data_IF_093152770655
#
_entry.id   IF_093152770655
#
_cell.length_a   1.000
_cell.length_b   1.000
_cell.length_c   1.000
_cell.angle_alpha   90.00
_cell.angle_beta   90.00
_cell.angle_gamma   90.00
#
_symmetry.space_group_name_H-M   'P 1'
#
loop_
_entity.id
_entity.type
_entity.pdbx_description
1 polymer ?
#
# COMPACT_ATOMS: atom_id res chain seq x y z
N UNK A 1 7.01 -1.87 2.98
CA UNK A 1 6.52 -1.24 3.93
C UNK A 1 6.18 -2.24 5.03
N UNK A 2 4.74 -2.51 4.99
CA UNK A 2 4.30 -2.97 6.05
C UNK A 2 4.59 -4.44 6.62
N UNK A 3 5.09 -5.34 5.29
CA UNK A 3 5.51 -6.31 6.10
C UNK A 3 6.95 -6.07 6.73
N UNK A 4 7.76 -5.33 6.38
CA UNK A 4 9.00 -5.00 7.15
C UNK A 4 8.73 -4.84 8.63
N UNK A 5 7.55 -4.05 8.33
CA UNK A 5 7.23 -3.18 9.91
C UNK A 5 6.74 -4.29 11.19
N UNK A 6 5.96 -5.05 9.89
CA UNK A 6 5.15 -6.31 11.10
C UNK A 6 6.31 -7.24 11.21
N UNK A 7 7.40 -7.83 10.30
CA UNK A 7 8.29 -8.86 10.46
C UNK A 7 9.36 -8.11 12.02
N UNK A 8 9.54 -6.53 12.01
CA UNK A 8 10.29 -6.19 13.62
C UNK A 8 9.65 -6.09 14.51
N UNK A 9 8.47 -5.88 14.33
CA UNK A 9 7.26 -6.32 15.60
C UNK A 9 7.00 -7.59 16.12
N UNK A 10 7.26 -8.33 14.86
CA UNK A 10 7.03 -10.18 15.41
C UNK A 10 8.14 -9.95 16.06
N UNK A 11 9.73 -9.88 15.90
CA UNK A 11 10.88 -10.14 16.49
C UNK A 11 10.92 -9.25 17.88
N UNK A 12 10.63 -8.15 17.83
CA UNK A 12 10.52 -7.41 19.53
C UNK A 12 9.36 -8.08 20.33
N UNK A 13 8.46 -8.39 19.56
CA UNK A 13 7.66 -9.35 20.60
C UNK A 13 7.96 -10.72 21.13
N UNK A 14 8.97 -11.10 20.01
CA UNK A 14 9.43 -12.66 20.58
C UNK A 14 10.72 -12.11 21.32
N UNK A 15 11.40 -10.92 21.84
CA UNK A 15 12.63 -11.31 22.08
C UNK A 15 11.67 -10.09 23.69
N UNK A 16 10.46 -9.79 23.98
CA UNK A 16 10.24 -9.66 24.76
C UNK A 16 9.32 -10.78 25.64
N UNK A 17 8.98 -11.54 24.82
CA UNK A 17 8.53 -13.04 25.60
C UNK A 17 9.66 -13.54 26.09
N UNK A 18 10.58 -13.83 25.41
CA UNK A 18 12.11 -14.44 26.04
C UNK A 18 12.32 -13.57 27.11
N UNK A 19 13.30 -11.75 26.99
CA UNK A 19 13.30 -11.40 28.12
C UNK A 19 12.72 -11.90 29.32
N UNK A 20 11.34 -11.79 29.81
CA UNK A 20 10.44 -11.86 30.56
C UNK A 20 10.65 -13.69 31.30
N UNK A 21 11.34 -14.46 30.38
CA UNK A 21 11.39 -15.87 30.74
C UNK A 21 12.73 -15.99 31.61
N UNK A 22 13.86 -14.87 30.77
CA UNK A 22 15.47 -14.99 31.51
C UNK A 22 14.91 -14.27 32.59
N UNK A 23 14.15 -13.22 32.97
CA UNK A 23 14.36 -12.54 34.11
C UNK A 23 13.43 -13.15 35.15
N UNK A 24 13.00 -14.28 35.38
CA UNK A 24 11.97 -15.17 35.65
C UNK A 24 13.22 -16.19 36.32
N UNK A 25 14.01 -16.73 35.43
CA UNK A 25 14.96 -17.81 35.57
C UNK A 25 16.67 -17.65 36.15
N UNK A 26 16.47 -16.56 36.94
CA UNK A 26 17.60 -16.12 37.43
C UNK A 26 18.12 -15.21 36.46
N UNK A 27 17.78 -14.88 35.56
CA UNK A 27 19.35 -13.50 34.49
C UNK A 27 20.00 -14.29 33.25
N UNK A 28 20.97 -13.75 32.90
CA UNK A 28 22.44 -14.33 32.05
C UNK A 28 23.43 -14.33 32.95
N UNK A 29 23.95 -15.43 33.41
CA UNK A 29 25.56 -15.95 34.35
C UNK A 29 26.31 -15.74 33.42
N UNK A 30 26.80 -15.42 32.32
CA UNK A 30 27.99 -15.10 31.29
C UNK A 30 27.91 -13.71 30.74
N UNK A 31 29.37 -13.14 30.86
CA UNK A 31 29.61 -11.83 30.20
C UNK A 31 29.47 -11.84 28.71
N UNK A 32 29.27 -12.91 28.20
CA UNK A 32 29.12 -13.07 26.82
C UNK A 32 27.38 -13.46 26.39
N UNK A 33 26.62 -14.09 27.32
CA UNK A 33 24.94 -13.95 27.29
C UNK A 33 24.59 -12.72 27.20
N UNK A 34 25.22 -11.99 28.07
CA UNK A 34 24.56 -10.38 28.56
C UNK A 34 25.09 -9.55 26.80
N UNK A 35 26.28 -9.77 26.71
CA UNK A 35 26.50 -9.09 25.88
C UNK A 35 25.77 -9.22 24.63
N UNK A 36 25.46 -10.60 24.01
CA UNK A 36 24.49 -10.85 22.89
C UNK A 36 23.00 -10.33 23.25
N UNK A 37 22.32 -10.27 24.15
CA UNK A 37 21.38 -10.15 24.55
C UNK A 37 20.92 -8.86 24.23
N UNK A 38 21.78 -7.96 25.07
CA UNK A 38 21.65 -6.46 25.29
C UNK A 38 22.48 -5.87 23.46
N UNK A 39 23.14 -6.40 23.29
CA UNK A 39 23.30 -6.56 21.46
C UNK A 39 21.87 -6.55 20.52
N UNK A 40 21.10 -7.69 20.94
CA UNK A 40 20.24 -7.82 20.20
C UNK A 40 19.07 -6.47 20.48
N UNK A 41 19.15 -6.31 21.74
CA UNK A 41 18.04 -4.88 22.09
C UNK A 41 18.53 -4.02 21.65
N UNK A 42 19.77 -3.40 21.23
CA UNK A 42 20.31 -2.29 20.57
C UNK A 42 20.14 -2.11 19.05
N UNK A 43 20.37 -3.76 18.49
CA UNK A 43 19.94 -3.97 16.99
C UNK A 43 18.64 -3.51 16.64
N UNK A 44 17.82 -4.01 17.55
CA UNK A 44 16.08 -4.33 17.63
C UNK A 44 15.44 -2.17 17.41
N UNK A 45 15.83 -1.95 18.29
CA UNK A 45 16.23 -0.71 19.08
C UNK A 45 16.42 0.39 17.64
N UNK A 46 17.62 0.23 17.45
CA UNK A 46 18.30 1.01 16.09
C UNK A 46 18.03 0.91 14.58
N UNK A 47 17.31 -0.57 14.04
CA UNK A 47 16.89 -0.43 13.34
C UNK A 47 15.57 0.02 13.30
N UNK A 48 14.74 -0.08 14.22
CA UNK A 48 13.06 0.60 14.08
C UNK A 48 13.23 1.71 14.16
N UNK A 49 14.80 2.59 14.14
CA UNK A 49 14.19 4.07 14.49
C UNK A 49 14.73 4.50 13.13
N UNK A 50 16.12 3.81 12.52
CA UNK A 50 16.64 4.27 11.05
C UNK A 50 15.34 3.13 10.31
N UNK A 51 14.20 2.62 10.30
CA UNK A 51 12.95 2.42 9.59
C UNK A 51 12.52 4.27 9.36
N UNK A 52 11.81 4.16 10.85
CA UNK A 52 11.06 5.60 10.70
C UNK A 52 11.55 6.64 10.07
N UNK A 53 12.90 6.88 10.85
CA UNK A 53 13.65 7.85 10.08
C UNK A 53 14.24 8.38 8.75
N UNK A 54 14.09 6.74 7.74
CA UNK A 54 13.85 6.53 6.45
C UNK A 54 12.84 6.83 5.58
N UNK A 55 11.53 6.46 6.24
CA UNK A 55 10.33 6.55 6.00
C UNK A 55 10.06 8.14 6.51
N UNK A 56 10.26 8.94 7.16
CA UNK A 56 10.25 10.64 6.78
C UNK A 56 10.98 11.23 6.11
N UNK A 57 12.47 10.94 5.74
CA UNK A 57 12.97 11.53 5.14
C UNK A 57 12.93 11.43 3.68
N UNK A 58 12.47 10.11 2.56
CA UNK A 58 11.56 9.52 1.54
C UNK A 58 10.75 10.61 1.36
N UNK A 59 10.05 11.22 1.89
CA UNK A 59 9.21 12.51 1.94
C UNK A 59 9.64 13.79 1.19
N UNK A 60 10.80 14.01 1.92
CA UNK A 60 12.00 15.45 1.54
C UNK A 60 12.66 14.77 0.42
N UNK A 61 13.01 13.51 -0.26
CA UNK A 61 14.14 13.73 -1.30
C UNK A 61 13.78 13.33 -1.75
N UNK A 62 12.25 13.21 -2.64
CA UNK A 62 11.70 12.53 -3.57
C UNK A 62 12.37 13.41 -4.83
N UNK A 63 13.05 14.50 -5.13
CA UNK A 63 13.76 15.35 -6.06
C UNK A 63 15.08 15.03 -6.40
N UNK A 64 15.51 14.10 -6.33
CA UNK A 64 16.79 13.41 -6.51
C UNK A 64 17.00 12.49 -7.02
N UNK A 65 17.41 12.00 -8.39
CA UNK A 65 17.85 11.40 -9.79
C UNK A 65 18.04 9.81 -9.27
N UNK A 66 17.96 8.56 -9.32
CA UNK A 66 18.31 7.45 -8.76
C UNK A 66 17.36 6.57 -9.66
N UNK A 67 17.75 5.73 -10.58
CA UNK A 67 16.86 4.69 -11.46
C UNK A 67 16.19 3.53 -10.56
N UNK A 68 15.32 3.31 -11.36
CA UNK A 68 14.12 1.88 -10.48
C UNK A 68 15.09 1.22 -9.84
N UNK A 69 15.86 0.40 -10.36
CA UNK A 69 16.72 -0.73 -9.03
C UNK A 69 17.07 0.19 -7.81
N UNK A 70 17.71 1.45 -7.81
CA UNK A 70 18.13 1.61 -6.70
C UNK A 70 17.10 1.65 -5.55
N UNK A 71 15.93 2.14 -6.31
CA UNK A 71 14.63 2.21 -4.77
C UNK A 71 14.82 1.18 -4.04
N UNK A 72 14.55 0.08 -4.50
CA UNK A 72 14.47 -1.33 -3.26
C UNK A 72 15.82 -1.51 -2.04
N UNK A 73 16.97 -1.11 -2.93
CA UNK A 73 18.26 -1.18 -1.81
C UNK A 73 18.42 -0.42 -0.87
N UNK A 74 18.16 1.24 -1.00
CA UNK A 74 18.45 2.14 -0.18
C UNK A 74 17.52 2.67 0.54
N UNK A 75 16.66 1.50 1.08
CA UNK A 75 15.54 1.71 1.79
C UNK A 75 16.04 0.88 3.19
N UNK A 76 16.93 -0.43 2.33
CA UNK A 76 17.15 -1.86 3.29
C UNK A 76 18.04 -1.41 4.00
N UNK A 77 19.41 -0.43 3.53
CA UNK A 77 20.77 -0.45 4.30
C UNK A 77 20.64 0.13 5.27
N UNK A 78 20.08 1.54 5.29
CA UNK A 78 19.94 2.37 6.54
C UNK A 78 19.77 1.12 7.77
N UNK A 79 18.56 0.85 7.67
CA UNK A 79 18.04 -0.06 9.05
C UNK A 79 19.27 -1.17 9.18
N UNK A 80 19.58 -2.03 8.40
CA UNK A 80 20.86 -3.11 8.09
C UNK A 80 22.24 -2.49 8.89
N UNK A 81 22.84 -1.43 8.54
CA UNK A 81 23.57 -1.39 9.02
C UNK A 81 23.31 -0.36 10.99
N UNK A 82 22.27 0.10 11.01
CA UNK A 82 22.11 1.03 12.05
C UNK A 82 21.56 -0.69 13.10
N UNK A 83 21.47 -1.72 12.62
CA UNK A 83 20.90 -2.90 13.42
C UNK A 83 22.07 -3.49 13.44
N UNK A 84 23.61 -3.54 12.44
CA UNK A 84 24.65 -4.01 12.88
C UNK A 84 25.35 -3.26 13.78
N UNK A 85 25.74 -2.17 13.44
CA UNK A 85 26.22 -0.92 14.73
C UNK A 85 25.40 -0.64 16.33
N UNK A 86 24.00 -1.44 16.19
CA UNK A 86 23.37 -0.72 17.33
C UNK A 86 23.68 -2.94 17.90
N UNK A 87 23.98 -3.43 17.45
CA UNK A 87 24.54 -4.97 17.44
C UNK A 87 25.53 -4.81 18.48
N UNK A 88 27.07 -4.06 17.78
CA UNK A 88 28.17 -4.14 17.93
C UNK A 88 28.17 -3.61 19.40
N UNK A 89 27.38 -2.00 19.46
CA UNK A 89 28.00 -1.22 20.66
C UNK A 89 27.02 -1.97 21.84
N UNK A 90 26.05 -2.59 21.81
CA UNK A 90 25.06 -3.08 22.74
C UNK A 90 26.06 -4.79 23.40
N UNK A 91 26.82 -5.14 22.49
CA UNK A 91 27.42 -6.35 22.73
C UNK A 91 28.08 -5.95 23.38
N UNK A 92 29.20 -4.49 23.32
CA UNK A 92 30.51 -4.64 24.61
C UNK A 92 29.86 -4.08 25.51
N UNK A 93 29.20 -3.17 25.79
CA UNK A 93 28.71 -2.49 26.90
C UNK A 93 27.67 -3.67 27.45
N UNK A 94 27.31 -4.28 26.98
CA UNK A 94 26.43 -5.65 28.41
C UNK A 94 27.26 -6.62 28.27
N UNK A 95 28.60 -6.75 27.82
CA UNK A 95 29.40 -7.42 28.50
C UNK A 95 30.30 -7.00 29.01
N UNK A 96 30.62 -6.00 29.41
CA UNK A 96 30.96 -4.75 30.29
C UNK A 96 30.40 -4.31 31.43
N UNK A 97 29.44 -5.05 32.06
CA UNK A 97 28.20 -4.93 32.72
C UNK A 97 29.07 -5.36 34.15
N UNK A 98 28.86 -4.34 35.12
CA UNK A 98 29.89 -4.64 36.51
C UNK A 98 29.18 -5.94 37.10
N UNK A 99 29.82 -6.57 37.85
CA UNK A 99 29.57 -7.41 38.64
C UNK A 99 28.61 -7.22 39.90
N UNK A 100 28.29 -5.89 40.57
CA UNK A 100 28.01 -5.10 41.12
C UNK A 100 26.67 -4.54 40.56
N UNK A 101 26.32 -4.56 39.20
CA UNK A 101 25.12 -4.37 38.81
C UNK A 101 24.59 -5.49 38.15
N UNK A 102 24.75 -6.73 38.13
CA UNK A 102 24.64 -8.26 37.42
C UNK A 102 23.14 -7.79 37.69
N UNK A 103 22.85 -8.03 36.20
CA UNK A 103 21.47 -7.74 35.47
C UNK A 103 20.50 -6.49 35.59
N UNK A 104 21.26 -5.60 35.92
CA UNK A 104 21.03 -4.26 35.27
C UNK A 104 20.47 -4.17 33.91
N UNK A 105 21.15 -4.37 32.91
CA UNK A 105 20.80 -4.59 31.44
C UNK A 105 19.53 -5.50 31.17
N UNK A 106 19.89 -6.15 32.16
CA UNK A 106 18.50 -7.60 31.19
C UNK A 106 17.10 -6.68 32.26
N UNK A 107 17.41 -6.12 33.41
CA UNK A 107 16.21 -5.50 33.77
C UNK A 107 15.57 -4.22 32.76
N UNK A 108 16.34 -3.77 32.78
CA UNK A 108 16.14 -2.19 32.03
C UNK A 108 15.45 -2.59 30.37
N UNK A 109 16.35 -3.66 29.73
CA UNK A 109 15.80 -3.89 28.14
C UNK A 109 14.42 -4.52 28.43
N UNK A 110 14.43 -5.33 29.58
CA UNK A 110 13.09 -5.76 29.52
C UNK A 110 11.94 -4.96 29.82
N UNK A 111 12.34 -4.18 30.58
CA UNK A 111 11.27 -2.98 30.94
C UNK A 111 11.09 -1.95 29.47
N UNK A 112 11.82 -1.68 28.79
CA UNK A 112 11.84 -1.31 27.54
C UNK A 112 11.16 -1.79 26.44
N UNK A 113 11.96 -3.23 26.58
CA UNK A 113 10.53 -4.23 25.57
C UNK A 113 9.37 -4.46 25.69
N UNK A 114 9.27 -4.81 27.28
CA UNK A 114 7.98 -4.36 27.41
C UNK A 114 6.80 -3.53 27.13
N UNK A 115 7.60 -2.34 27.48
CA UNK A 115 6.83 -0.87 26.99
C UNK A 115 6.69 -0.57 25.43
N UNK A 116 7.92 -0.35 24.83
CA UNK A 116 7.92 0.37 23.31
C UNK A 116 8.01 -1.12 22.50
N UNK A 117 8.51 -1.95 22.78
CA UNK A 117 8.21 -3.55 21.90
C UNK A 117 7.40 -3.48 21.73
N UNK A 118 6.55 -3.90 22.81
CA UNK A 118 4.76 -4.44 22.72
C UNK A 118 4.22 -3.22 22.24
N UNK A 119 4.18 -2.18 22.41
CA UNK A 119 3.44 -0.93 21.53
C UNK A 119 3.74 -0.86 20.30
N UNK A 120 4.56 -1.08 19.29
CA UNK A 120 5.38 -1.59 18.35
C UNK A 120 4.43 -2.70 17.87
N UNK A 121 4.63 -3.68 18.24
CA UNK A 121 4.35 -5.18 17.74
C UNK A 121 2.55 -4.36 17.57
N UNK A 122 1.91 -4.31 18.64
CA UNK A 122 0.60 -3.84 18.64
C UNK A 122 0.45 -2.68 17.19
N UNK A 123 0.87 -1.79 17.82
CA UNK A 123 0.82 -0.63 16.10
C UNK A 123 1.28 -1.47 15.13
N UNK A 124 1.98 -2.28 14.84
CA UNK A 124 2.46 -2.98 13.09
C UNK A 124 1.18 -3.78 13.15
N UNK A 125 0.86 -4.48 14.19
CA UNK A 125 -0.19 -5.53 13.91
C UNK A 125 -1.56 -5.07 13.39
N UNK A 126 -1.67 -3.88 14.00
CA UNK A 126 -2.70 -3.35 13.65
C UNK A 126 -2.99 -2.30 11.92
N UNK A 127 -1.55 -1.41 12.13
CA UNK A 127 -1.37 -1.37 10.80
C UNK A 127 -1.20 -2.39 9.58
N UNK A 128 -0.76 -3.80 9.78
CA UNK A 128 -0.49 -4.78 8.58
C UNK A 128 -2.04 -5.20 8.03
N UNK A 129 -2.89 -5.55 9.53
CA UNK A 129 -4.00 -6.19 9.72
C UNK A 129 -5.68 -5.40 9.39
N UNK A 130 -5.68 -4.48 9.97
CA UNK A 130 -7.04 -3.54 10.28
C UNK A 130 -6.66 -2.30 9.36
N UNK A 131 -5.97 -1.43 9.52
CA UNK A 131 -6.21 -0.38 9.14
C UNK A 131 -5.02 0.42 8.53
N UNK A 132 -4.79 0.86 7.68
CA UNK A 132 -3.93 1.87 7.54
C UNK A 132 -4.16 3.56 6.63
N UNK A 133 -3.40 4.43 6.90
CA UNK A 133 -3.72 5.94 7.08
C UNK A 133 -2.99 5.87 5.23
N UNK A 134 -3.70 6.77 4.62
CA UNK A 134 -3.32 7.27 3.05
C UNK A 134 -3.50 8.58 3.02
N UNK A 135 -2.85 9.61 2.12
CA UNK A 135 -3.08 11.15 2.03
C UNK A 135 -3.08 11.21 0.64
N UNK A 136 -4.28 11.87 0.14
CA UNK A 136 -4.32 12.19 -1.24
C UNK A 136 -3.38 13.07 -1.86
N UNK A 137 -2.46 12.09 -2.61
CA UNK A 137 -2.09 13.53 -3.81
C UNK A 137 -2.55 14.09 -5.01
N UNK A 138 -3.49 13.64 -5.36
CA UNK A 138 -3.97 14.03 -6.82
C UNK A 138 -5.43 13.79 -7.03
N UNK A 139 -6.10 14.85 -8.32
CA UNK A 139 -7.33 14.88 -8.09
C UNK A 139 -8.34 13.79 -8.94
N UNK A 140 -7.82 12.75 -9.29
CA UNK A 140 -8.47 11.48 -9.55
C UNK A 140 -10.29 11.19 -9.28
N UNK A 141 -10.17 11.63 -7.82
CA UNK A 141 -11.05 10.91 -6.73
C UNK A 141 -12.06 12.40 -6.43
N UNK A 142 -11.98 13.57 -7.63
CA UNK A 142 -12.01 15.04 -6.93
C UNK A 142 -13.76 15.20 -7.21
N UNK A 143 -14.30 15.75 -6.10
CA UNK A 143 -15.81 15.51 -5.79
C UNK A 143 -16.08 14.69 -4.67
N UNK A 144 -15.04 13.40 -4.35
CA UNK A 144 -15.57 13.09 -3.35
C UNK A 144 -14.15 12.65 -2.28
N UNK A 145 -13.24 12.98 -2.62
CA UNK A 145 -11.68 13.09 -2.25
C UNK A 145 -10.81 13.94 -2.91
N UNK A 146 -10.80 14.78 -1.65
CA UNK A 146 -9.43 16.23 -2.48
C UNK A 146 -8.21 15.92 -1.69
N UNK A 147 -7.52 16.94 -3.06
CA UNK A 147 -5.73 16.60 -2.68
C UNK A 147 -5.78 17.18 -1.09
N UNK A 148 -5.00 16.78 -0.23
CA UNK A 148 -4.58 17.24 1.10
C UNK A 148 -5.11 16.10 2.25
N UNK A 149 -6.34 15.57 1.37
CA UNK A 149 -7.25 14.59 2.54
C UNK A 149 -6.58 13.30 2.83
N UNK A 150 -6.91 13.12 4.40
CA UNK A 150 -6.21 12.26 5.29
C UNK A 150 -6.94 10.95 5.41
N UNK A 151 -7.12 9.80 4.89
CA UNK A 151 -8.14 9.12 5.20
C UNK A 151 -8.09 7.29 5.92
N UNK A 152 -8.37 6.60 6.39
CA UNK A 152 -8.10 5.47 7.16
C UNK A 152 -8.51 4.16 5.88
N UNK A 153 -7.58 3.53 5.91
CA UNK A 153 -8.20 2.55 4.99
C UNK A 153 -8.92 0.98 5.59
N UNK A 154 -9.89 0.49 5.60
CA UNK A 154 -9.96 -0.87 6.09
C UNK A 154 -9.38 -2.25 5.44
N UNK A 155 -8.40 -2.83 5.70
CA UNK A 155 -8.22 -3.81 5.14
C UNK A 155 -8.14 -5.14 5.73
N UNK A 156 -9.43 -5.72 6.11
CA UNK A 156 -9.89 -6.74 6.73
C UNK A 156 -10.87 -6.88 6.05
N UNK A 157 -11.79 -6.06 5.58
CA UNK A 157 -13.14 -6.13 5.08
C UNK A 157 -13.67 -7.16 3.90
N UNK A 158 -12.52 -7.13 3.07
CA UNK A 158 -12.40 -8.03 2.10
C UNK A 158 -11.30 -9.47 3.07
N UNK A 159 -11.19 -9.37 3.36
CA UNK A 159 -10.31 -10.89 4.13
C UNK A 159 -8.92 -10.82 4.79
N UNK A 160 -8.30 -10.83 5.65
CA UNK A 160 -7.56 -10.83 6.24
C UNK A 160 -5.97 -11.43 5.16
N UNK A 161 -5.36 -10.25 4.66
CA UNK A 161 -4.17 -11.08 3.53
C UNK A 161 -3.01 -11.48 5.08
N UNK A 162 -2.57 -12.54 4.00
CA UNK A 162 -2.05 -13.45 4.82
C UNK A 162 -0.43 -12.84 4.46
N UNK A 163 0.56 -12.64 5.14
CA UNK A 163 1.82 -11.81 4.57
C UNK A 163 2.76 -12.91 3.78
N UNK A 164 3.07 -12.40 2.99
CA UNK A 164 3.90 -13.46 1.82
C UNK A 164 3.36 -13.93 0.73
N UNK A 165 2.08 -14.31 1.02
CA UNK A 165 1.13 -15.42 -0.02
C UNK A 165 0.40 -14.68 -1.17
N UNK A 166 -0.31 -13.37 -0.39
CA UNK A 166 -1.16 -12.87 -1.07
C UNK A 166 -2.66 -13.61 -1.20
N UNK A 167 -2.46 -14.47 -0.25
CA UNK A 167 -4.02 -15.15 -0.44
C UNK A 167 -5.00 -14.54 1.10
N UNK A 168 -5.94 -14.69 0.92
CA UNK A 168 -6.63 -13.56 1.79
C UNK A 168 -7.47 -14.68 2.91
N UNK A 169 -8.14 -14.67 4.04
CA UNK A 169 -8.70 -15.32 4.68
C UNK A 169 -10.12 -14.44 5.41
N UNK A 170 -10.71 -15.56 5.81
CA UNK A 170 -12.24 -14.53 6.38
C UNK A 170 -12.99 -13.28 5.92
N UNK A 171 -13.03 -14.04 4.37
CA UNK A 171 -14.10 -13.00 3.98
C UNK A 171 -15.10 -12.08 4.57
N UNK A 172 -15.06 -11.42 5.36
CA UNK A 172 -16.16 -10.54 6.42
C UNK A 172 -17.38 -10.21 4.75
N UNK A 173 -16.83 -9.63 3.75
CA UNK A 173 -17.79 -9.00 2.88
C UNK A 173 -17.37 -9.00 1.11
N UNK A 174 -17.74 -9.39 0.50
CA UNK A 174 -17.75 -9.59 -1.17
C UNK A 174 -17.18 -7.55 -1.41
N UNK A 175 -16.81 -7.77 -2.38
CA UNK A 175 -16.88 -6.19 -2.84
C UNK A 175 -18.09 -6.10 -3.73
N UNK A 176 -18.32 -4.58 -4.06
CA UNK A 176 -19.59 -4.13 -4.08
C UNK A 176 -18.87 -2.81 -5.07
N UNK A 177 -20.13 -2.81 -5.89
CA UNK A 177 -20.14 -1.62 -7.56
C UNK A 177 -20.00 -0.19 -6.19
N UNK A 178 -19.32 0.89 -6.57
CA UNK A 178 -19.71 1.76 -5.63
C UNK A 178 -18.67 2.06 -4.70
N UNK A 179 -17.49 0.73 -4.08
CA UNK A 179 -16.79 0.69 -3.10
C UNK A 179 -15.62 1.58 -4.03
N UNK A 180 -15.05 2.46 -2.84
CA UNK A 180 -14.17 3.39 -2.95
C UNK A 180 -12.96 2.28 -2.39
N UNK A 181 -11.53 2.30 -3.49
CA UNK A 181 -10.87 0.96 -3.27
C UNK A 181 -9.28 1.34 -3.53
N UNK A 182 -8.04 1.48 -2.30
CA UNK A 182 -6.96 1.22 -2.17
C UNK A 182 -6.06 0.40 -2.73
N UNK A 183 -5.06 0.14 -3.86
CA UNK A 183 -4.57 -1.11 -4.47
C UNK A 183 -3.24 -1.00 -4.77
N UNK A 184 -2.44 -1.70 -5.24
CA UNK A 184 -1.15 -1.43 -5.74
C UNK A 184 -1.64 -1.60 -7.13
N UNK A 185 -0.71 -1.03 -7.96
CA UNK A 185 -1.38 -0.56 -8.98
C UNK A 185 -0.32 -2.02 -9.85
N UNK A 186 -1.28 -2.43 -10.76
CA UNK A 186 -1.79 -3.73 -11.34
C UNK A 186 0.01 -4.06 -12.07
N UNK A 187 0.40 -3.37 -13.22
CA UNK A 187 1.51 -3.39 -13.98
C UNK A 187 2.45 -4.04 -12.95
N UNK A 188 3.32 -4.97 -13.31
CA UNK A 188 4.71 -5.18 -12.64
C UNK A 188 5.66 -4.96 -13.45
N UNK A 189 6.11 -4.27 -14.57
CA UNK A 189 6.93 -3.72 -14.88
C UNK A 189 7.48 -2.56 -14.52
N UNK A 190 8.57 -2.73 -13.80
CA UNK A 190 9.31 -1.22 -13.49
C UNK A 190 9.53 0.00 -14.60
N UNK A 191 9.61 -0.47 -15.98
CA UNK A 191 10.23 0.69 -17.17
C UNK A 191 8.48 0.82 -17.52
N UNK A 192 7.32 0.64 -17.91
CA UNK A 192 6.21 0.59 -17.85
C UNK A 192 5.68 1.60 -17.94
N UNK A 193 5.60 2.91 -18.89
CA UNK A 193 4.58 4.20 -18.40
C UNK A 193 3.45 4.08 -18.98
N UNK A 194 2.55 4.56 -17.37
CA UNK A 194 0.90 4.40 -17.96
C UNK A 194 1.14 5.89 -17.70
N UNK A 195 -0.43 6.65 -18.13
CA UNK A 195 -0.63 7.61 -18.19
C UNK A 195 0.53 8.67 -18.44
N UNK A 196 1.72 8.59 -19.05
CA UNK A 196 2.65 9.91 -18.93
C UNK A 196 3.61 9.56 -17.80
N UNK A 197 3.62 8.42 -16.92
CA UNK A 197 4.76 8.43 -15.92
C UNK A 197 4.51 6.53 -15.60
N UNK A 198 5.81 6.60 -14.69
CA UNK A 198 6.14 5.03 -14.14
C UNK A 198 5.17 4.96 -13.07
N UNK A 199 4.73 3.63 -13.11
CA UNK A 199 3.47 3.49 -11.81
C UNK A 199 4.20 2.56 -11.36
N UNK A 200 4.49 1.73 -11.03
CA UNK A 200 5.06 1.09 -10.42
C UNK A 200 5.36 0.80 -9.21
N UNK A 201 4.49 0.24 -8.00
CA UNK A 201 4.32 -0.19 -6.74
C UNK A 201 3.89 1.25 -6.09
N UNK A 202 3.37 1.79 -6.78
CA UNK A 202 2.46 3.34 -6.12
C UNK A 202 1.33 2.39 -6.32
N UNK A 203 0.52 3.19 -4.51
CA UNK A 203 -0.38 2.68 -4.42
C UNK A 203 -1.53 3.53 -5.16
N UNK A 204 -2.95 3.41 -5.72
CA UNK A 204 -3.81 3.92 -6.35
C UNK A 204 -5.17 3.90 -5.56
N UNK A 205 -5.87 5.51 -5.67
CA UNK A 205 -7.15 4.95 -4.68
C UNK A 205 -8.13 4.99 -6.34
N UNK A 206 -9.33 4.56 -6.79
CA UNK A 206 -10.33 4.34 -7.98
C UNK A 206 -11.69 3.80 -6.75
N UNK A 207 -12.76 3.96 -7.69
CA UNK A 207 -14.25 3.39 -7.29
C UNK A 207 -13.99 2.28 -8.00
N UNK A 208 -14.66 1.49 -7.82
CA UNK A 208 -15.26 0.13 -8.52
C UNK A 208 -16.54 0.21 -8.93
N UNK A 209 -16.24 0.58 -10.46
CA UNK A 209 -17.35 -0.08 -11.56
C UNK A 209 -17.57 -0.93 -12.13
N UNK A 210 -16.86 -1.75 -12.40
CA UNK A 210 -17.18 -3.67 -12.91
C UNK A 210 -16.74 -4.47 -12.21
N UNK A 211 -17.72 -4.92 -11.92
CA UNK A 211 -17.52 -6.05 -10.95
C UNK A 211 -17.05 -7.41 -12.12
N UNK A 212 -16.39 -8.83 -11.55
CA UNK A 212 -16.49 -10.04 -11.99
C UNK A 212 -17.62 -10.26 -13.39
N UNK A 213 -17.00 -10.45 -14.57
CA UNK A 213 -18.23 -10.68 -15.68
C UNK A 213 -18.41 -9.69 -16.25
N UNK A 214 -18.78 -7.81 -15.68
CA UNK A 214 -19.53 -7.40 -16.01
C UNK A 214 -18.79 -6.95 -17.57
N UNK A 215 -19.81 -7.02 -18.72
CA UNK A 215 -19.19 -5.88 -19.89
C UNK A 215 -19.49 -4.27 -19.95
N UNK A 216 -18.47 -3.67 -20.10
CA UNK A 216 -18.03 -2.20 -19.78
C UNK A 216 -18.11 -1.76 -20.98
N UNK A 217 -18.20 -0.61 -20.98
CA UNK A 217 -18.71 0.01 -22.40
C UNK A 217 -18.17 1.79 -21.89
N UNK A 218 -17.89 2.55 -22.65
CA UNK A 218 -18.03 4.25 -22.94
C UNK A 218 -18.10 4.71 -23.71
N UNK A 219 -19.47 5.37 -24.31
CA UNK A 219 -19.72 5.80 -25.82
C UNK A 219 -19.83 7.36 -25.52
N UNK A 220 -19.13 8.12 -25.57
CA UNK A 220 -19.16 10.04 -25.74
C UNK A 220 -19.58 10.05 -24.57
N UNK A 221 -18.35 9.46 -23.57
CA UNK A 221 -18.63 9.97 -21.86
C UNK A 221 -19.39 9.17 -21.19
N UNK A 222 -20.58 8.56 -21.83
CA UNK A 222 -21.69 7.95 -21.14
C UNK A 222 -21.04 6.41 -20.71
N UNK A 223 -21.20 6.20 -19.58
CA UNK A 223 -20.69 4.89 -18.53
C UNK A 223 -21.95 3.98 -19.10
N UNK A 224 -21.55 2.46 -20.18
CA UNK A 224 -22.75 1.26 -19.90
C UNK A 224 -22.47 0.09 -19.24
N UNK A 225 -22.77 -0.72 -18.41
CA UNK A 225 -22.48 -2.20 -17.85
C UNK A 225 -23.88 -2.61 -17.87
N UNK A 226 -22.82 -4.39 -19.15
CA UNK A 226 -24.04 -5.13 -19.30
C UNK A 226 -24.96 -4.35 -20.52
N UNK A 227 -24.77 -3.67 -21.46
CA UNK A 227 -24.98 -2.58 -22.37
C UNK A 227 -26.48 -1.53 -21.87
N UNK A 228 -26.39 -1.52 -20.40
CA UNK A 228 -27.63 -0.49 -19.80
C UNK A 228 -26.29 0.22 -19.34
N UNK A 229 -27.30 1.84 -20.29
CA UNK A 229 -26.46 3.24 -19.60
C UNK A 229 -26.83 3.43 -18.01
N UNK A 230 -25.86 3.77 -17.58
CA UNK A 230 -25.90 4.35 -16.07
C UNK A 230 -26.24 6.04 -16.22
N UNK A 231 -27.11 6.25 -15.57
CA UNK A 231 -27.91 7.67 -15.87
C UNK A 231 -27.62 8.33 -14.65
N UNK A 232 -27.19 7.88 -13.65
CA UNK A 232 -26.86 8.54 -12.24
C UNK A 232 -25.90 8.31 -12.25
N UNK A 233 -24.63 8.69 -12.22
CA UNK A 233 -23.54 8.62 -11.44
C UNK A 233 -23.32 9.75 -10.38
N UNK A 234 -24.20 10.11 -9.49
CA UNK A 234 -23.83 11.70 -8.07
C UNK A 234 -22.06 11.66 -7.86
N UNK A 235 -21.83 10.70 -7.57
CA UNK A 235 -19.72 11.00 -7.89
C UNK A 235 -19.14 11.43 -8.67
N UNK A 236 -19.71 11.00 -10.02
CA UNK A 236 -19.00 11.30 -11.24
C UNK A 236 -18.69 12.99 -11.75
N UNK A 237 -17.11 13.51 -11.76
CA UNK A 237 -16.76 14.68 -11.85
C UNK A 237 -16.62 14.53 -13.49
N UNK A 238 -16.49 15.82 -14.39
CA UNK A 238 -16.33 16.24 -15.17
C UNK A 238 -15.86 17.77 -15.42
N UNK A 239 -14.31 17.97 -15.50
CA UNK A 239 -13.75 19.02 -15.10
C UNK A 239 -13.51 20.07 -16.80
N UNK A 240 -13.70 19.08 -17.86
CA UNK A 240 -13.73 19.75 -18.93
C UNK A 240 -15.15 19.51 -19.60
N UNK A 241 -15.70 20.03 -20.48
CA UNK A 241 -16.81 19.64 -21.04
C UNK A 241 -16.86 19.26 -22.33
N UNK A 242 -15.45 18.86 -22.53
CA UNK A 242 -15.07 18.68 -24.24
C UNK A 242 -15.23 17.17 -24.24
N UNK A 243 -15.71 16.37 -25.45
CA UNK A 243 -15.73 14.98 -26.05
C UNK A 243 -14.71 14.58 -26.76
N UNK A 244 -13.89 14.27 -26.46
CA UNK A 244 -12.97 13.61 -27.37
C UNK A 244 -12.99 12.52 -28.31
N UNK A 245 -13.07 13.74 -29.55
CA UNK A 245 -13.75 12.72 -31.29
C UNK A 245 -12.68 11.79 -31.51
N UNK A 246 -12.83 10.52 -32.00
CA UNK A 246 -12.41 9.60 -32.76
C UNK A 246 -11.94 9.41 -33.75
N UNK A 247 -11.81 10.50 -33.89
CA UNK A 247 -11.59 11.08 -35.85
C UNK A 247 -10.54 10.33 -36.51
N UNK A 248 -9.61 9.70 -36.14
CA UNK A 248 -8.50 9.43 -36.23
C UNK A 248 -7.70 7.52 -35.46
N UNK A 249 -8.65 6.91 -34.79
CA UNK A 249 -7.65 6.32 -33.93
C UNK A 249 -8.12 5.05 -34.27
N UNK A 250 -6.77 3.97 -34.67
CA UNK A 250 -6.68 3.04 -34.94
C UNK A 250 -7.59 2.07 -34.14
N UNK A 251 -7.86 2.12 -33.15
CA UNK A 251 -8.69 1.64 -31.93
C UNK A 251 -9.74 0.46 -32.85
N UNK A 252 -10.77 1.50 -33.17
CA UNK A 252 -12.30 1.01 -33.75
C UNK A 252 -11.35 0.06 -35.00
N UNK A 253 -10.23 -0.17 -35.50
CA UNK A 253 -9.51 -1.21 -36.32
C UNK A 253 -9.40 -2.64 -35.53
N UNK A 254 -9.37 -2.44 -34.10
CA UNK A 254 -9.19 -3.47 -33.37
C UNK A 254 -10.46 -4.44 -33.02
N UNK A 255 -10.24 -6.24 -34.08
CA UNK A 255 -11.03 -6.96 -32.71
C UNK A 255 -11.34 -6.91 -31.90
N UNK A 256 -12.83 -6.94 -31.14
CA UNK A 256 -13.01 -7.05 -29.91
C UNK A 256 -12.38 -7.98 -29.03
N UNK A 257 -11.87 -9.44 -29.52
CA UNK A 257 -11.20 -10.14 -29.29
C UNK A 257 -9.82 -9.48 -29.00
N UNK A 258 -8.75 -8.77 -29.70
CA UNK A 258 -7.27 -8.30 -29.79
C UNK A 258 -7.82 -7.25 -28.80
N UNK A 259 -9.08 -6.34 -28.93
CA UNK A 259 -8.89 -5.56 -28.07
C UNK A 259 -9.24 -5.44 -26.58
N UNK A 260 -9.93 -6.74 -25.95
CA UNK A 260 -10.07 -7.45 -24.83
C UNK A 260 -8.69 -7.56 -24.22
N UNK A 261 -7.88 -8.60 -25.01
CA UNK A 261 -7.03 -8.98 -24.95
C UNK A 261 -5.49 -7.91 -24.82
N UNK A 262 -5.61 -6.88 -25.76
CA UNK A 262 -4.52 -5.80 -24.93
C UNK A 262 -4.74 -5.23 -23.53
N UNK A 263 -6.32 -5.12 -23.39
CA UNK A 263 -6.62 -4.37 -22.30
C UNK A 263 -6.14 -5.12 -20.84
N UNK A 264 -6.23 -6.10 -21.64
CA UNK A 264 -6.30 -8.00 -19.98
C UNK A 264 -4.78 -7.22 -19.93
N UNK A 265 -3.77 -7.38 -20.64
CA UNK A 265 -2.59 -7.34 -20.66
C UNK A 265 -1.77 -5.97 -20.19
N UNK A 266 -2.57 -4.76 -20.06
CA UNK A 266 -2.57 -3.72 -19.75
C UNK A 266 -1.54 -3.03 -20.71
N UNK A 267 -1.67 -3.29 -21.89
CA UNK A 267 -0.52 -2.83 -23.28
C UNK A 267 -1.82 -1.58 -23.97
N UNK A 268 -3.06 -1.01 -23.52
CA UNK A 268 -3.70 -0.36 -24.33
C UNK A 268 -3.54 0.71 -24.49
N UNK A 269 -2.99 1.58 -23.10
CA UNK A 269 -2.72 2.77 -22.82
C UNK A 269 -1.52 3.47 -24.39
N UNK A 270 -0.47 2.67 -24.54
CA UNK A 270 0.29 3.23 -25.87
C UNK A 270 -0.49 3.24 -27.01
N UNK A 271 -1.76 2.78 -27.41
CA UNK A 271 -2.18 2.59 -28.46
C UNK A 271 -2.93 3.56 -28.54
N UNK A 272 -4.63 4.09 -27.50
CA UNK A 272 -5.29 4.85 -27.91
C UNK A 272 -5.24 6.19 -27.13
N UNK A 273 -4.36 6.39 -26.45
CA UNK A 273 -4.09 8.28 -25.51
C UNK A 273 -5.53 8.56 -25.43
N UNK A 274 -5.64 9.40 -25.61
CA UNK A 274 -6.74 10.41 -24.61
C UNK A 274 -8.08 10.07 -24.94
N UNK A 275 -8.45 9.21 -26.08
CA UNK A 275 -9.76 9.28 -26.81
C UNK A 275 -10.32 8.04 -26.08
N UNK A 276 -9.76 6.96 -25.39
CA UNK A 276 -10.02 6.03 -23.94
C UNK A 276 -11.13 6.63 -22.49
N UNK A 277 -10.15 7.94 -22.68
CA UNK A 277 -11.28 9.02 -21.89
C UNK A 277 -13.05 8.90 -22.19
N UNK A 278 -13.54 9.46 -23.47
CA UNK A 278 -15.02 9.21 -23.39
C UNK A 278 -15.42 7.69 -24.72
N UNK A 279 -14.30 7.33 -25.36
CA UNK A 279 -14.83 6.15 -26.34
C UNK A 279 -14.13 4.68 -25.43
N UNK A 280 -14.33 4.12 -25.40
CA UNK A 280 -13.76 3.10 -24.65
C UNK A 280 -14.55 1.69 -24.37
N UNK A 281 -14.23 0.29 -24.93
CA UNK A 281 -14.46 -0.87 -24.92
C UNK A 281 -15.40 -1.16 -26.17
N UNK A 282 -16.38 -2.23 -26.35
CA UNK A 282 -16.40 -3.11 -24.80
C UNK A 282 -15.37 -3.77 -24.17
N UNK A 283 -15.68 -4.47 -22.97
CA UNK A 283 -14.79 -5.08 -22.37
C UNK A 283 -15.47 -6.16 -21.41
N UNK A 284 -14.69 -7.23 -20.94
CA UNK A 284 -15.53 -8.06 -19.88
C UNK A 284 -14.70 -8.20 -18.33
N UNK A 285 -14.85 -7.70 -17.83
CA UNK A 285 -13.78 -7.79 -16.67
C UNK A 285 -13.65 -9.39 -15.94
N UNK A 286 -12.35 -9.83 -16.05
CA UNK A 286 -11.83 -11.05 -15.66
C UNK A 286 -12.17 -11.39 -14.31
N UNK A 287 -12.10 -13.05 -13.78
CA UNK A 287 -12.55 -13.40 -12.68
C UNK A 287 -11.71 -12.64 -11.78
N UNK A 288 -12.18 -12.43 -10.45
CA UNK A 288 -11.51 -12.12 -9.55
C UNK A 288 -10.33 -10.52 -9.61
N UNK A 289 -11.46 -9.98 -10.58
CA UNK A 289 -10.70 -8.57 -10.94
C UNK A 289 -12.21 -7.52 -11.41
N UNK A 290 -11.84 -6.18 -11.23
CA UNK A 290 -12.58 -5.23 -10.84
C UNK A 290 -12.02 -4.49 -12.19
N UNK A 291 -13.16 -3.26 -12.47
CA UNK A 291 -12.92 -2.12 -13.88
C UNK A 291 -12.99 -0.99 -12.35
N UNK A 292 -11.93 -0.24 -12.41
CA UNK A 292 -11.64 0.71 -11.20
C UNK A 292 -11.99 2.04 -12.58
N UNK A 293 -12.49 3.44 -11.97
CA UNK A 293 -12.83 4.58 -12.32
C UNK A 293 -12.35 5.65 -10.93
N UNK A 294 -11.66 6.55 -11.79
CA UNK A 294 -11.34 7.64 -11.07
C UNK A 294 -12.91 8.01 -11.02
N UNK A 295 -13.63 9.08 -10.29
CA UNK A 295 -14.46 10.30 -9.71
C UNK A 295 -14.30 11.36 -11.03
N UNK A 296 -13.22 11.83 -10.51
CA UNK A 296 -12.68 12.80 -12.45
C UNK A 296 -12.96 12.22 -13.07
N UNK A 297 -13.39 12.21 -14.17
CA UNK A 297 -13.67 11.04 -15.11
C UNK A 297 -12.61 12.03 -16.53
N UNK A 298 -12.22 12.82 -16.14
CA UNK A 298 -11.25 13.70 -17.16
C UNK A 298 -9.92 13.86 -16.87
N UNK A 299 -9.39 13.73 -15.67
CA UNK A 299 -8.10 13.44 -14.72
C UNK A 299 -8.02 12.50 -14.26
N UNK A 300 -8.61 11.24 -14.51
CA UNK A 300 -8.54 10.31 -14.00
C UNK A 300 -7.38 8.84 -15.04
N UNK A 301 -6.32 8.70 -14.64
CA UNK A 301 -5.92 7.53 -15.61
C UNK A 301 -6.00 6.02 -14.67
N UNK A 302 -7.37 5.59 -15.23
CA UNK A 302 -7.74 4.34 -14.56
C UNK A 302 -7.65 2.88 -15.43
N UNK A 303 -8.86 2.03 -15.17
CA UNK A 303 -9.09 1.16 -15.74
C UNK A 303 -8.68 1.21 -17.14
N UNK A 304 -9.99 2.35 -17.43
CA UNK A 304 -9.98 2.73 -18.81
C UNK A 304 -8.23 2.59 -20.03
N UNK A 305 -7.31 2.67 -19.38
CA UNK A 305 -6.16 3.02 -19.57
C UNK A 305 -5.35 1.72 -19.35
N UNK A 306 -4.72 1.39 -17.84
CA UNK A 306 -4.11 0.71 -17.17
C UNK A 306 -4.63 -0.59 -16.97
N UNK A 307 -5.59 -1.28 -17.83
CA UNK A 307 -6.07 -2.66 -17.61
C UNK A 307 -7.18 -2.77 -16.28
N UNK A 308 -7.61 -4.52 -15.79
CA UNK A 308 -8.34 -4.04 -14.53
C UNK A 308 -7.92 -4.51 -13.78
N UNK A 309 -8.03 -4.43 -12.84
CA UNK A 309 -7.21 -4.95 -11.08
C UNK A 309 -7.38 -5.71 -10.43
N UNK A 310 -6.61 -6.85 -10.04
CA UNK A 310 -6.59 -8.41 -9.71
C UNK A 310 -7.19 -8.28 -7.82
N UNK A 311 -7.74 -8.88 -7.29
CA UNK A 311 -8.22 -9.25 -5.72
C UNK A 311 -6.90 -8.78 -4.92
N UNK A 312 -5.81 -9.22 -5.58
CA UNK A 312 -4.53 -9.56 -4.87
C UNK A 312 -3.60 -8.12 -4.57
N UNK A 313 -4.34 -7.66 -5.68
CA UNK A 313 -3.34 -5.79 -5.20
C UNK A 313 -4.27 -4.81 -4.58
N UNK A 314 -5.66 -5.39 -4.18
CA UNK A 314 -6.25 -4.50 -3.24
C UNK A 314 -5.56 -4.42 -1.71
N UNK A 315 -5.50 -3.24 -1.41
CA UNK A 315 -5.45 -2.83 -0.13
C UNK A 315 -6.40 -3.51 1.02
N UNK A 316 -7.67 -2.18 0.52
CA UNK A 316 -8.55 -2.38 1.26
C UNK A 316 -9.28 -1.48 0.48
N UNK A 317 -10.60 -1.32 1.70
CA UNK A 317 -12.08 0.03 1.43
C UNK A 317 -11.76 1.38 2.20
N UNK A 318 -11.33 2.16 1.19
CA UNK A 318 -11.65 3.61 1.57
C UNK A 318 -12.50 4.05 2.73
N UNK A 319 -12.95 4.25 4.00
CA UNK A 319 -13.37 4.07 5.29
C UNK A 319 -13.78 5.53 5.77
N UNK A 320 -12.62 6.51 6.35
CA UNK A 320 -13.01 7.44 7.02
C UNK A 320 -12.11 8.78 6.74
N UNK A 321 -12.38 9.67 6.39
CA UNK A 321 -11.10 10.85 6.11
C UNK A 321 -11.11 11.87 7.63
N UNK A 322 -9.83 10.89 8.31
CA UNK A 322 -9.43 12.03 9.82
C UNK A 322 -9.11 13.56 9.29
N UNK A 323 -9.06 13.91 8.34
CA UNK A 323 -7.83 15.25 8.17
C UNK A 323 -8.33 15.44 6.48
N UNK A 324 -8.82 17.32 6.24
CA UNK A 324 -8.82 17.98 7.64
C UNK A 324 -9.98 17.43 8.21
N UNK A 325 -10.00 18.65 9.93
CA UNK A 325 -11.62 18.36 10.66
C UNK A 325 -12.41 19.12 9.84
N UNK A 326 -12.52 19.95 9.10
CA UNK A 326 -14.18 20.27 8.10
C UNK A 326 -14.58 19.06 7.11
N UNK A 327 -13.73 18.13 7.08
CA UNK A 327 -13.87 16.71 5.98
C UNK A 327 -14.30 15.76 6.92
N UNK A 328 -14.14 15.63 7.77
CA UNK A 328 -14.04 14.27 8.66
C UNK A 328 -15.53 13.51 8.64
N UNK A 329 -15.44 12.77 8.21
CA UNK A 329 -16.67 11.82 8.12
C UNK A 329 -16.05 10.53 7.00
N UNK A 330 -17.06 9.41 6.79
CA UNK A 330 -16.97 8.74 6.10
C UNK A 330 -17.23 8.33 5.00
N UNK A 331 -16.53 7.71 3.95
CA UNK A 331 -16.32 7.48 2.51
C UNK A 331 -17.64 7.28 2.08
N UNK A 332 -18.29 7.38 0.96
CA UNK A 332 -19.56 7.01 0.52
C UNK A 332 -19.19 6.95 -1.40
#
# INVERSE_FOLDING_TARGET
MEGRLFLIGVTMGLYTWKSRSLKKNGGLDSPLRRGLWHGLFCSLAASAAALVLSVSMEKHTRFVFVGPNAFAASEFYPSIIAAIVGFVYGFFRGRAEPENKRGYFLLEDSEWAETVFSAVLLAATIMYFIVQAFKIPSGSMENTLLIGDHLFVNKFIYGLRIPFTGKRVFNFRGVKRGDIMVFSFPDQDPRDVHCGSVQYHRDFIKRVIGLPGDKIEVRAGQLYINDVPIKNEPYAHFSDGELRQPESVRAFDLSPKKYQELWQNHELDGILQDVQRDFFGPVVVPPNSYFMMGDNRDRSCDSRYWGPVPLKDVRGKAWFIYWPPARMGTVH
#
